data_IF_315822264692
#
_entry.id   IF_315822264692
#
_cell.length_a   1.000
_cell.length_b   1.000
_cell.length_c   1.000
_cell.angle_alpha   90.00
_cell.angle_beta   90.00
_cell.angle_gamma   90.00
#
_symmetry.space_group_name_H-M   'P 1'
#
loop_
_entity.id
_entity.type
_entity.pdbx_description
1 polymer ?
#
# COMPACT_ATOMS: atom_id res chain seq x y z
N UNK A 1 15.79 2.29 -5.67
CA UNK A 1 17.84 1.61 -5.40
C UNK A 1 17.34 0.45 -4.57
N UNK A 2 17.93 -0.95 -4.82
CA UNK A 2 17.61 -2.09 -3.83
C UNK A 2 18.64 -2.05 -2.92
N UNK A 3 18.25 -2.49 -2.01
CA UNK A 3 19.11 -2.71 -1.17
C UNK A 3 19.04 -4.32 -0.66
N UNK A 4 20.24 -4.94 -0.54
CA UNK A 4 20.85 -6.06 -0.54
C UNK A 4 20.51 -6.38 0.86
N UNK A 5 19.58 -7.23 1.79
CA UNK A 5 19.19 -7.62 3.10
C UNK A 5 19.98 -8.11 4.18
N UNK A 6 20.15 -9.49 3.19
CA UNK A 6 21.17 -10.42 3.47
C UNK A 6 21.37 -11.50 2.49
N UNK A 7 22.64 -12.38 2.81
CA UNK A 7 22.93 -13.20 1.97
C UNK A 7 23.41 -14.72 2.71
N UNK A 8 22.87 -15.80 2.37
CA UNK A 8 23.22 -17.18 2.71
C UNK A 8 23.72 -18.16 1.89
N UNK A 9 24.71 -18.75 1.70
CA UNK A 9 25.60 -19.09 0.77
C UNK A 9 25.67 -18.91 -0.68
N UNK A 10 24.81 -19.58 -1.58
CA UNK A 10 24.49 -18.93 -2.76
C UNK A 10 23.05 -18.60 -2.98
N UNK A 11 22.77 -17.80 -2.03
CA UNK A 11 21.09 -16.69 -2.01
C UNK A 11 21.54 -15.54 -1.43
N UNK A 12 20.65 -14.78 -2.04
CA UNK A 12 20.53 -13.20 -1.13
C UNK A 12 19.06 -13.22 -1.26
N UNK A 13 18.32 -12.52 -0.25
CA UNK A 13 17.16 -11.49 -0.85
C UNK A 13 17.77 -10.29 -0.71
N UNK A 14 16.86 -9.07 -1.74
CA UNK A 14 16.78 -7.80 -1.67
C UNK A 14 15.42 -7.15 -1.56
N UNK A 15 15.52 -6.02 -1.11
CA UNK A 15 14.26 -5.58 -1.22
C UNK A 15 14.24 -4.30 -2.62
N UNK A 16 13.05 -4.38 -3.13
CA UNK A 16 12.91 -3.12 -3.89
C UNK A 16 11.94 -2.40 -3.57
N UNK A 17 12.03 -0.91 -4.39
CA UNK A 17 10.46 -0.18 -3.76
C UNK A 17 9.93 -0.68 -4.86
N UNK A 18 8.35 -0.71 -4.95
CA UNK A 18 7.03 -1.15 -5.85
C UNK A 18 6.73 0.19 -5.91
N UNK A 19 7.11 0.39 -7.77
CA UNK A 19 6.35 1.75 -8.04
C UNK A 19 5.23 1.80 -8.63
N UNK A 20 4.92 0.70 -8.96
CA UNK A 20 3.21 0.17 -9.37
C UNK A 20 2.28 -0.40 -8.20
N UNK A 21 2.48 -0.74 -7.02
CA UNK A 21 1.49 -1.03 -6.35
C UNK A 21 0.48 -0.63 -6.34
N UNK A 22 -0.50 -1.74 -6.25
CA UNK A 22 -1.97 -1.10 -5.97
C UNK A 22 -2.02 -0.50 -4.69
N UNK A 23 -3.73 0.24 -4.89
CA UNK A 23 -4.06 0.42 -3.90
C UNK A 23 -4.59 -0.58 -2.79
N UNK A 24 -4.49 -0.27 -1.25
CA UNK A 24 -4.81 -1.22 -0.39
C UNK A 24 -6.05 -1.51 -0.21
N UNK A 25 -6.65 -2.63 -0.14
CA UNK A 25 -7.98 -3.07 -0.30
C UNK A 25 -8.47 -3.46 0.93
N UNK A 26 -9.75 -2.51 1.39
CA UNK A 26 -10.21 -3.01 3.18
C UNK A 26 -11.62 -3.40 2.76
N UNK A 27 -12.12 -4.47 3.33
CA UNK A 27 -13.55 -4.76 2.87
C UNK A 27 -14.36 -4.33 3.52
N UNK A 28 -14.27 -3.00 3.26
CA UNK A 28 -16.05 -2.36 4.01
C UNK A 28 -15.88 -1.52 5.45
N UNK A 29 -14.73 -1.47 5.69
CA UNK A 29 -14.00 -1.31 7.27
C UNK A 29 -14.00 0.58 7.33
N UNK A 30 -13.40 1.16 6.44
CA UNK A 30 -13.66 2.66 6.61
C UNK A 30 -14.04 3.65 5.15
N UNK A 31 -14.63 4.57 5.89
CA UNK A 31 -14.89 5.53 4.57
C UNK A 31 -13.53 6.23 3.82
N UNK A 32 -13.36 5.65 2.71
CA UNK A 32 -11.79 6.30 2.16
C UNK A 32 -12.43 7.04 0.56
N UNK A 33 -12.19 8.37 0.48
CA UNK A 33 -12.56 9.34 0.28
C UNK A 33 -11.39 9.85 -0.72
N UNK A 34 -11.63 9.09 -2.36
CA UNK A 34 -10.64 10.51 -3.26
C UNK A 34 -11.23 11.44 -4.01
N UNK A 35 -10.39 12.42 -3.53
CA UNK A 35 -10.71 13.89 -3.73
C UNK A 35 -9.81 14.35 -5.14
N UNK A 36 -10.25 14.87 -6.01
CA UNK A 36 -9.59 15.61 -7.07
C UNK A 36 -9.79 16.65 -7.53
N UNK A 37 -9.00 17.87 -8.27
CA UNK A 37 -9.93 19.13 -8.65
C UNK A 37 -10.32 18.72 -10.28
N UNK A 38 -11.27 19.35 -10.21
CA UNK A 38 -12.41 18.99 -10.95
C UNK A 38 -12.18 20.36 -12.12
N UNK A 39 -11.90 20.23 -13.22
CA UNK A 39 -11.22 20.86 -14.74
C UNK A 39 -12.61 21.40 -14.72
N UNK A 40 -13.96 21.48 -14.65
CA UNK A 40 -14.67 22.10 -15.40
C UNK A 40 -15.45 23.12 -13.74
N UNK A 41 -15.29 23.36 -13.39
CA UNK A 41 -15.83 24.25 -12.02
C UNK A 41 -15.14 25.05 -11.03
N UNK A 42 -13.83 24.59 -11.23
CA UNK A 42 -13.07 25.29 -9.82
C UNK A 42 -13.26 24.93 -8.65
N UNK A 43 -13.43 23.48 -8.59
CA UNK A 43 -14.15 22.72 -7.61
C UNK A 43 -13.60 21.30 -7.44
N UNK A 44 -13.84 20.38 -6.67
CA UNK A 44 -12.96 19.42 -6.30
C UNK A 44 -14.18 18.13 -6.61
N UNK A 45 -14.18 17.31 -7.22
CA UNK A 45 -14.62 16.12 -7.02
C UNK A 45 -14.45 14.76 -6.17
N UNK A 46 -15.27 14.08 -6.16
CA UNK A 46 -15.00 12.47 -5.03
C UNK A 46 -15.52 11.70 -5.76
N UNK A 47 -14.90 10.73 -5.34
CA UNK A 47 -15.38 9.15 -5.04
C UNK A 47 -15.26 8.46 -3.88
N UNK A 48 -16.06 7.70 -3.76
CA UNK A 48 -15.36 6.25 -2.22
C UNK A 48 -14.58 5.36 -3.31
N UNK A 49 -13.56 4.94 -2.54
CA UNK A 49 -12.90 3.84 -2.63
C UNK A 49 -12.97 2.98 -2.07
N UNK A 50 -13.62 2.84 -0.85
CA UNK A 50 -14.21 1.86 -0.53
C UNK A 50 -15.66 2.20 -0.17
N UNK A 51 -16.11 0.81 -0.12
CA UNK A 51 -17.78 0.76 -0.18
C UNK A 51 -18.14 1.19 1.39
N UNK A 52 -18.63 2.02 1.56
CA UNK A 52 -19.16 2.88 3.03
C UNK A 52 -20.24 1.41 3.43
N UNK A 53 -20.09 0.24 3.09
CA UNK A 53 -21.62 -0.27 3.42
C UNK A 53 -22.34 -0.95 4.66
N UNK A 54 -21.86 -0.08 5.88
CA UNK A 54 -22.74 0.45 7.14
C UNK A 54 -23.14 1.79 6.99
N UNK A 55 -23.56 2.40 6.13
CA UNK A 55 -23.80 4.05 5.94
C UNK A 55 -25.18 3.99 5.00
N UNK A 56 -26.07 4.52 5.19
CA UNK A 56 -27.24 4.95 4.76
C UNK A 56 -27.14 5.21 3.44
N UNK A 57 -27.29 4.87 2.04
CA UNK A 57 -27.19 5.82 0.60
C UNK A 57 -26.82 6.96 1.15
N UNK A 58 -28.16 7.48 1.60
CA UNK A 58 -27.87 9.03 1.76
C UNK A 58 -26.94 9.56 2.47
N UNK A 59 -26.27 8.92 3.44
CA UNK A 59 -25.57 10.09 4.68
C UNK A 59 -23.80 9.48 3.69
N UNK A 60 -23.92 8.41 2.98
CA UNK A 60 -23.01 8.69 1.91
C UNK A 60 -22.82 9.29 1.11
N UNK A 61 -24.23 9.88 0.33
CA UNK A 61 -24.20 10.91 -0.88
C UNK A 61 -23.88 12.37 0.00
N UNK A 62 -24.54 12.62 1.18
CA UNK A 62 -24.03 13.68 2.07
C UNK A 62 -22.76 14.36 2.30
N UNK A 63 -22.59 12.83 2.76
CA UNK A 63 -20.85 13.17 2.86
C UNK A 63 -19.88 13.57 1.47
N UNK A 64 -20.13 12.92 0.53
CA UNK A 64 -19.34 13.14 -0.78
C UNK A 64 -19.84 14.34 -0.66
N UNK A 65 -20.80 14.92 -1.10
CA UNK A 65 -21.53 16.40 -1.63
C UNK A 65 -20.61 17.65 -0.39
N UNK A 66 -20.49 17.13 0.19
CA UNK A 66 -19.97 17.98 1.95
C UNK A 66 -18.36 18.18 1.22
N UNK A 67 -17.53 17.01 1.07
CA UNK A 67 -16.50 16.73 0.65
C UNK A 67 -16.25 17.50 -0.73
N UNK A 68 -16.93 17.61 -1.64
CA UNK A 68 -16.43 18.21 -3.01
C UNK A 68 -16.42 19.36 -2.74
N UNK A 69 -17.72 19.91 -1.75
CA UNK A 69 -17.67 21.60 -1.71
C UNK A 69 -17.05 22.26 -0.95
N UNK A 70 -15.87 21.49 0.03
CA UNK A 70 -15.26 21.72 0.99
C UNK A 70 -13.94 21.15 1.36
N UNK A 71 -13.43 20.84 -0.11
CA UNK A 71 -12.12 19.81 0.01
C UNK A 71 -11.16 21.00 -0.27
N UNK A 72 -11.20 21.92 -0.69
CA UNK A 72 -10.67 23.54 -0.41
C UNK A 72 -10.56 23.91 0.61
N UNK A 73 -10.98 23.87 1.81
CA UNK A 73 -11.25 24.35 2.95
C UNK A 73 -11.10 22.95 4.20
N UNK A 74 -10.53 22.48 4.27
CA UNK A 74 -10.50 20.93 5.30
C UNK A 74 -11.02 21.07 6.46
N UNK A 75 -10.50 22.41 7.10
CA UNK A 75 -11.21 22.47 8.50
C UNK A 75 -12.97 22.45 8.19
N UNK A 76 -13.29 22.89 7.18
CA UNK A 76 -14.99 23.27 6.92
C UNK A 76 -15.61 21.89 7.21
N UNK A 77 -15.04 20.58 6.33
CA UNK A 77 -15.09 19.67 5.62
C UNK A 77 -15.41 18.64 7.04
N UNK A 78 -14.10 18.69 7.65
CA UNK A 78 -13.88 18.55 9.39
C UNK A 78 -14.53 18.65 10.02
N UNK A 79 -15.06 19.68 10.12
CA UNK A 79 -16.42 20.59 11.35
C UNK A 79 -17.47 20.06 11.12
N UNK A 80 -17.74 19.41 9.75
CA UNK A 80 -18.86 19.11 8.94
C UNK A 80 -19.14 17.30 9.44
N UNK A 81 -18.00 16.89 9.77
CA UNK A 81 -17.81 15.54 10.02
C UNK A 81 -18.13 15.31 11.02
N UNK A 82 -17.51 15.91 12.18
CA UNK A 82 -17.81 16.37 13.58
C UNK A 82 -19.07 16.56 13.91
N UNK A 83 -19.60 17.50 13.70
CA UNK A 83 -21.04 18.26 13.70
C UNK A 83 -22.34 16.68 13.49
N UNK A 84 -22.18 16.69 12.49
CA UNK A 84 -23.36 15.75 11.83
C UNK A 84 -23.00 14.49 11.94
N UNK A 85 -21.69 13.54 11.64
CA UNK A 85 -21.50 12.42 11.86
C UNK A 85 -20.77 12.09 12.97
N UNK A 86 -20.58 12.60 13.98
CA UNK A 86 -19.71 12.22 15.25
C UNK A 86 -18.31 12.04 15.12
N UNK A 87 -17.85 12.19 14.32
CA UNK A 87 -16.18 11.86 13.84
C UNK A 87 -15.57 12.16 14.47
N UNK A 88 -14.30 11.43 15.28
CA UNK A 88 -13.48 12.17 16.34
C UNK A 88 -12.09 12.33 15.40
N UNK A 89 -11.87 11.86 14.45
CA UNK A 89 -10.57 11.76 13.60
C UNK A 89 -10.29 12.17 12.48
N UNK A 90 -10.28 12.58 11.41
CA UNK A 90 -9.84 12.90 10.30
C UNK A 90 -8.26 12.65 9.54
N UNK A 91 -8.00 11.94 9.00
CA UNK A 91 -6.66 12.02 8.00
C UNK A 91 -6.74 12.46 6.57
N UNK A 92 -5.84 13.06 6.23
CA UNK A 92 -5.56 13.58 5.07
C UNK A 92 -4.39 13.27 4.68
N UNK A 93 -4.46 12.48 3.02
CA UNK A 93 -3.08 12.62 2.55
C UNK A 93 -2.86 12.63 1.49
N UNK A 94 -1.83 13.16 0.84
CA UNK A 94 -1.66 13.88 -0.29
C UNK A 94 -0.97 12.74 -1.35
N UNK A 95 -1.59 12.85 -2.92
CA UNK A 95 -1.01 12.20 -3.66
C UNK A 95 -1.15 10.30 -3.73
N UNK A 96 -0.63 9.81 -4.30
CA UNK A 96 -0.40 8.42 -4.58
C UNK A 96 1.38 7.98 -5.14
N UNK A 97 1.76 6.83 -4.93
CA UNK A 97 3.32 6.60 -5.61
C UNK A 97 2.72 7.03 -7.34
N UNK A 98 3.77 7.39 -7.57
CA UNK A 98 3.95 7.69 -9.02
C UNK A 98 2.94 9.11 -9.52
N UNK A 99 2.87 9.86 -8.62
CA UNK A 99 2.19 11.51 -8.95
C UNK A 99 0.31 11.40 -9.29
N UNK A 100 -0.15 12.20 -8.86
CA UNK A 100 -1.19 12.67 -8.90
C UNK A 100 -1.67 13.94 -8.14
N UNK A 101 -2.61 14.48 -8.72
CA UNK A 101 -3.77 15.86 -8.09
C UNK A 101 -4.70 14.89 -7.26
N UNK A 102 -4.25 14.39 -5.95
CA UNK A 102 -5.41 13.57 -5.97
C UNK A 102 -4.96 13.78 -3.81
N UNK A 103 -6.23 13.93 -3.43
CA UNK A 103 -6.05 14.01 -2.25
C UNK A 103 -6.94 12.97 -1.18
N UNK A 104 -6.62 11.80 -0.80
CA UNK A 104 -7.26 10.98 0.20
C UNK A 104 -7.68 11.77 1.50
N UNK A 105 -8.96 10.99 1.87
CA UNK A 105 -9.31 11.43 3.26
C UNK A 105 -9.91 9.90 3.74
N UNK A 106 -9.79 9.80 4.85
CA UNK A 106 -9.96 9.27 5.98
C UNK A 106 -10.64 9.61 7.33
N UNK A 107 -11.69 8.92 7.53
CA UNK A 107 -12.21 9.62 9.35
C UNK A 107 -13.31 8.03 10.02
N UNK A 108 -12.83 7.94 11.30
CA UNK A 108 -13.47 7.30 12.18
C UNK A 108 -14.99 7.01 12.15
N UNK A 109 -15.26 5.98 12.40
CA UNK A 109 -16.57 5.56 12.39
C UNK A 109 -17.06 5.60 13.31
N UNK A 110 -16.55 5.59 15.11
CA UNK A 110 -17.15 5.44 15.71
C UNK A 110 -18.49 5.63 16.39
N UNK A 111 -18.42 6.72 16.11
CA UNK A 111 -19.42 8.32 16.32
C UNK A 111 -20.69 7.91 15.50
N UNK A 112 -20.07 7.37 14.18
CA UNK A 112 -21.67 6.94 13.47
C UNK A 112 -22.36 5.40 14.38
N UNK A 113 -21.59 4.20 14.68
CA UNK A 113 -22.27 3.23 14.89
C UNK A 113 -23.09 3.39 16.33
N UNK A 114 -22.83 4.73 17.17
CA UNK A 114 -23.66 5.20 18.19
C UNK A 114 -24.56 6.35 17.91
N UNK A 115 -24.73 6.92 16.49
CA UNK A 115 -25.46 7.65 16.04
C UNK A 115 -26.91 6.86 15.81
N UNK A 116 -26.33 5.74 14.57
CA UNK A 116 -27.14 4.85 13.73
C UNK A 116 -27.40 4.04 14.16
N UNK A 117 -26.83 3.36 15.35
CA UNK A 117 -27.24 2.04 15.61
C UNK A 117 -26.41 0.52 14.81
N UNK A 118 -25.16 0.99 14.46
CA UNK A 118 -24.73 0.22 13.65
C UNK A 118 -24.14 -1.16 14.24
N UNK A 119 -24.10 -2.46 13.51
CA UNK A 119 -23.43 -3.49 14.16
C UNK A 119 -22.02 -3.68 14.10
N UNK A 120 -21.68 -4.02 15.80
CA UNK A 120 -19.48 -4.04 15.92
C UNK A 120 -19.11 -4.40 15.09
N UNK A 121 -19.42 -5.64 13.72
CA UNK A 121 -18.39 -5.93 13.20
C UNK A 121 -18.25 -5.06 12.30
N UNK A 122 -19.27 -4.16 11.88
CA UNK A 122 -19.06 -3.10 10.74
C UNK A 122 -18.11 -2.01 11.26
N UNK A 123 -17.41 -1.96 12.72
CA UNK A 123 -16.51 -0.72 13.01
C UNK A 123 -15.32 -0.96 13.86
N UNK A 124 -14.65 -2.23 12.90
CA UNK A 124 -13.25 -2.29 13.17
C UNK A 124 -12.75 -0.94 12.69
N UNK A 125 -11.82 -0.55 13.84
CA UNK A 125 -10.83 0.96 13.20
C UNK A 125 -10.14 0.20 12.32
N UNK A 126 -10.11 0.74 11.12
CA UNK A 126 -9.09 0.13 10.12
C UNK A 126 -8.14 0.63 10.24
N UNK A 127 -6.98 -0.61 10.33
CA UNK A 127 -5.47 -0.23 10.39
C UNK A 127 -5.39 0.71 9.31
N UNK A 128 -4.77 1.96 9.74
CA UNK A 128 -4.47 3.13 8.37
C UNK A 128 -3.01 2.53 7.83
N UNK A 129 -2.22 1.65 8.39
CA UNK A 129 -0.86 2.03 8.22
C UNK A 129 -0.75 1.35 6.87
N UNK A 130 -1.57 0.52 5.94
CA UNK A 130 -1.32 0.36 4.87
C UNK A 130 -1.77 1.35 3.89
N UNK A 131 -2.98 2.05 4.16
CA UNK A 131 -3.29 3.28 3.69
C UNK A 131 -2.44 4.32 3.74
N UNK A 132 -1.58 4.83 4.65
CA UNK A 132 -0.26 5.27 4.87
C UNK A 132 0.87 4.78 4.01
N UNK A 133 1.32 3.73 4.22
CA UNK A 133 2.54 3.82 3.36
C UNK A 133 1.99 3.51 2.16
N UNK A 134 1.13 3.33 1.42
CA UNK A 134 0.66 3.86 0.16
C UNK A 134 0.87 5.16 -0.16
N UNK A 135 0.31 6.08 0.43
CA UNK A 135 0.09 7.28 -0.12
C UNK A 135 1.41 8.23 0.12
N UNK A 136 2.47 7.79 1.10
CA UNK A 136 4.41 8.18 1.28
C UNK A 136 4.43 7.03 0.62
N UNK A 137 3.96 6.27 -0.53
CA UNK A 137 5.11 5.35 -1.67
C UNK A 137 6.02 4.67 -0.57
N UNK A 138 5.75 3.90 0.27
CA UNK A 138 6.53 3.13 0.94
C UNK A 138 5.93 1.82 1.23
N UNK A 139 6.08 1.36 0.02
CA UNK A 139 5.44 0.15 -0.48
C UNK A 139 6.73 -0.75 -1.10
N UNK A 140 6.98 -1.98 -1.34
CA UNK A 140 8.32 -2.73 -0.92
C UNK A 140 7.78 -4.11 -1.94
N UNK A 141 8.36 -5.01 -2.80
CA UNK A 141 8.96 -6.03 -2.92
C UNK A 141 9.70 -6.77 -2.35
N UNK A 142 10.23 -8.14 -2.42
CA UNK A 142 11.60 -9.03 -2.19
C UNK A 142 11.80 -9.46 -3.19
N UNK A 143 12.96 -9.62 -3.68
CA UNK A 143 13.43 -10.50 -4.50
C UNK A 143 14.44 -11.38 -3.97
N UNK A 144 14.28 -12.59 -3.48
CA UNK A 144 15.37 -13.71 -3.55
C UNK A 144 16.01 -14.11 -5.69
N UNK A 145 17.93 -13.77 -4.82
CA UNK A 145 18.00 -14.24 -6.14
C UNK A 145 19.52 -15.04 -5.82
N UNK A 146 19.94 -16.65 -6.68
CA UNK A 146 20.75 -17.45 -6.98
C UNK A 146 22.18 -17.04 -7.67
N UNK A 147 23.24 -17.24 -6.78
CA UNK A 147 24.71 -16.61 -7.52
C UNK A 147 24.49 -17.59 -8.48
N UNK A 148 24.94 -17.69 -9.98
CA UNK A 148 24.97 -18.47 -11.14
C UNK A 148 26.14 -17.50 -11.58
N UNK A 149 27.12 -18.78 -11.76
CA UNK A 149 28.30 -18.53 -13.03
C UNK A 149 28.16 -18.84 -14.68
N UNK A 150 28.09 -17.53 -15.09
CA UNK A 150 28.46 -17.52 -16.31
C UNK A 150 29.64 -18.08 -16.86
N UNK A 151 29.74 -18.90 -18.19
CA UNK A 151 30.68 -18.81 -18.68
C UNK A 151 30.65 -18.56 -20.44
N UNK A 152 31.27 -17.99 -21.00
CA UNK A 152 31.24 -17.87 -22.49
C UNK A 152 32.54 -18.58 -23.06
N UNK A 153 32.19 -19.27 -23.79
CA UNK A 153 33.20 -19.96 -24.86
C UNK A 153 33.72 -19.66 -25.78
N UNK A 154 34.53 -19.52 -26.38
CA UNK A 154 34.93 -19.25 -27.67
C UNK A 154 35.07 -20.45 -29.18
N UNK A 155 35.13 -20.44 -30.10
CA UNK A 155 34.55 -21.09 -31.01
C UNK A 155 35.59 -22.23 -31.48
N UNK A 156 36.66 -22.70 -30.16
CA UNK A 156 37.04 -23.52 -30.18
C UNK A 156 36.56 -24.50 -28.92
N UNK A 157 35.83 -24.02 -28.16
CA UNK A 157 35.46 -24.83 -26.99
C UNK A 157 36.04 -24.45 -25.80
N UNK A 158 36.98 -23.29 -25.60
CA UNK A 158 37.32 -23.34 -23.93
C UNK A 158 36.96 -21.65 -23.63
N UNK A 159 36.98 -21.47 -22.27
CA UNK A 159 36.57 -20.95 -21.50
C UNK A 159 37.41 -19.56 -21.74
N UNK A 160 36.17 -18.40 -22.14
CA UNK A 160 37.28 -17.08 -22.19
C UNK A 160 36.90 -16.20 -21.64
N UNK A 161 35.51 -16.08 -20.93
CA UNK A 161 35.46 -15.49 -19.69
C UNK A 161 34.33 -16.13 -18.72
N UNK A 162 34.44 -15.93 -17.54
CA UNK A 162 34.15 -16.82 -16.38
C UNK A 162 33.32 -15.57 -15.66
N UNK A 163 31.94 -14.95 -15.43
CA UNK A 163 31.15 -14.05 -15.24
C UNK A 163 30.10 -14.63 -13.61
N UNK A 164 30.43 -14.08 -12.19
CA UNK A 164 29.43 -14.53 -11.41
C UNK A 164 28.18 -13.28 -11.50
N UNK A 165 26.86 -13.85 -11.26
CA UNK A 165 26.08 -12.83 -11.38
C UNK A 165 24.96 -13.48 -10.34
N UNK A 166 23.52 -12.65 -10.49
CA UNK A 166 22.68 -13.20 -9.02
C UNK A 166 21.59 -13.25 -9.91
N UNK A 167 21.18 -14.15 -10.30
CA UNK A 167 19.49 -14.10 -11.10
C UNK A 167 18.62 -14.30 -9.98
N UNK A 168 17.25 -13.72 -10.30
CA UNK A 168 16.15 -13.92 -9.71
C UNK A 168 15.38 -15.44 -10.21
N UNK A 169 14.86 -15.56 -8.26
CA UNK A 169 14.48 -17.47 -8.08
C UNK A 169 13.47 -17.76 -7.49
N UNK A 170 12.86 -15.93 -6.99
CA UNK A 170 11.29 -15.85 -6.23
C UNK A 170 11.35 -14.09 -5.98
N UNK A 171 10.00 -14.16 -6.21
CA UNK A 171 9.66 -12.63 -6.15
C UNK A 171 8.22 -12.04 -5.34
N UNK A 172 8.23 -11.81 -4.61
CA UNK A 172 6.27 -11.01 -4.21
C UNK A 172 6.60 -9.34 -3.88
N UNK A 173 5.74 -8.93 -4.09
CA UNK A 173 5.70 -7.35 -4.33
C UNK A 173 3.82 -7.15 -3.41
N UNK A 174 4.23 -5.93 -3.12
CA UNK A 174 2.85 -5.09 -2.55
C UNK A 174 2.71 -5.34 -1.19
N UNK A 175 3.88 -5.10 -0.26
CA UNK A 175 4.25 -5.17 1.22
C UNK A 175 4.39 -3.62 1.20
N UNK A 176 3.32 -3.56 1.88
CA UNK A 176 3.05 -1.90 2.66
C UNK A 176 4.23 -1.66 3.89
N UNK A 177 4.99 -0.89 3.64
CA UNK A 177 5.50 -0.55 4.69
C UNK A 177 7.04 -1.47 5.01
N UNK A 178 8.25 -0.77 4.94
CA UNK A 178 9.26 -1.73 4.75
C UNK A 178 10.17 -2.47 5.51
N UNK A 179 9.30 -2.70 6.83
CA UNK A 179 9.98 -3.46 7.58
C UNK A 179 8.92 -5.41 7.56
N UNK A 180 7.59 -4.86 6.62
CA UNK A 180 7.02 -5.89 6.53
C UNK A 180 7.66 -6.65 5.15
N UNK A 181 8.01 -5.91 4.36
CA UNK A 181 8.64 -6.52 3.16
C UNK A 181 9.84 -7.36 3.53
N UNK A 182 10.74 -6.89 4.19
CA UNK A 182 11.77 -6.79 5.26
C UNK A 182 11.48 -8.41 5.86
N UNK A 183 10.65 -8.70 6.98
CA UNK A 183 10.23 -9.99 7.63
C UNK A 183 9.98 -11.25 6.51
N UNK A 184 9.22 -10.48 5.70
CA UNK A 184 8.93 -11.52 4.48
C UNK A 184 9.59 -11.87 3.69
N UNK A 185 10.75 -11.34 3.51
CA UNK A 185 11.95 -11.54 2.48
C UNK A 185 13.21 -12.22 3.17
N UNK A 186 13.33 -12.27 4.29
CA UNK A 186 13.75 -13.22 5.15
C UNK A 186 13.23 -14.45 5.82
N UNK A 187 11.97 -14.83 5.88
CA UNK A 187 11.43 -15.55 6.08
C UNK A 187 11.31 -16.75 4.81
N UNK A 188 11.44 -15.89 3.78
CA UNK A 188 11.21 -16.84 2.34
C UNK A 188 13.30 -17.11 2.41
N UNK A 189 13.78 -16.41 2.58
CA UNK A 189 15.16 -16.90 2.94
C UNK A 189 15.62 -17.91 3.47
N UNK A 190 15.42 -18.21 4.88
CA UNK A 190 15.30 -18.94 5.85
C UNK A 190 14.46 -20.33 5.10
N UNK A 191 13.67 -20.45 4.57
CA UNK A 191 12.63 -21.52 4.04
C UNK A 191 13.27 -22.19 3.14
N UNK A 192 13.84 -20.94 1.84
CA UNK A 192 14.75 -21.70 1.02
C UNK A 192 16.45 -22.16 1.57
N UNK A 193 16.80 -21.82 2.14
CA UNK A 193 18.17 -22.15 2.74
C UNK A 193 18.17 -23.42 3.73
N UNK A 194 16.97 -23.80 4.07
CA UNK A 194 16.51 -24.77 4.77
C UNK A 194 16.46 -26.29 4.26
N UNK A 195 15.58 -25.66 3.22
CA UNK A 195 14.82 -26.54 1.84
C UNK A 195 16.70 -27.07 1.10
N UNK A 196 17.37 -26.60 1.07
CA UNK A 196 18.57 -26.79 0.73
C UNK A 196 19.67 -28.76 1.07
N UNK A 197 19.27 -29.70 0.58
CA UNK A 197 20.10 -30.70 0.76
C UNK A 197 21.75 -30.13 2.04
N UNK A 198 22.03 -30.26 3.13
CA UNK A 198 23.65 -30.30 3.67
C UNK A 198 24.29 -30.51 2.50
N UNK A 199 25.39 -29.83 2.29
CA UNK A 199 26.23 -30.45 1.32
C UNK A 199 27.16 -31.63 1.92
N UNK A 200 27.08 -32.61 1.24
CA UNK A 200 27.84 -33.72 2.17
C UNK A 200 29.06 -33.86 1.36
#
# INVERSE_FOLDING_TARGET
MSDVLEIRGDLRVRLAHDGCAAEPYFEGRSPILRLYPSRSWGGWRGEYIDSIGAYTPTAADDILTAAEKWAGGPDLFERYLRMFHGTTAVEWYDGRPGGGDFVYVTFDTAGWRARYDLPDDVAGIVDLSEWRAYCEGDVYGYVVEERATWQRTNGAGEVAETRETWEPVDSCWGFYGHQYAETAGRSVLDAMTSALPAAA
#
